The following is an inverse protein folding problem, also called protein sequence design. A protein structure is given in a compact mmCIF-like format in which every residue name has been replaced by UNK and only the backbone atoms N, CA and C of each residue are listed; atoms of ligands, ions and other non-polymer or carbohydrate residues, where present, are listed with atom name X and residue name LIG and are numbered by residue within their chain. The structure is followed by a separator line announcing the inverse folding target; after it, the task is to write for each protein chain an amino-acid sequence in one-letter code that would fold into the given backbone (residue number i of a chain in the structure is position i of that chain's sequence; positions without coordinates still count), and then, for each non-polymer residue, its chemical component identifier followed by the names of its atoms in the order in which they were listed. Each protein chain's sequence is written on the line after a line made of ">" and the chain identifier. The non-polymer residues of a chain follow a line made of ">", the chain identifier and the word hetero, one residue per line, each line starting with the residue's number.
data_IF_290602020362
#
_entry.id   IF_290602020362
#
_cell.length_a   1.000
_cell.length_b   1.000
_cell.length_c   1.000
_cell.angle_alpha   90.00
_cell.angle_beta   90.00
_cell.angle_gamma   90.00
#
_symmetry.space_group_name_H-M   'P 1'
#
loop_
_entity.id
_entity.type
_entity.pdbx_description
1 polymer ?
#
# COMPACT_ATOMS: atom_id res chain seq x y z
N UNK A 1 -0.31 15.90 4.70
CA UNK A 1 0.93 16.91 4.55
C UNK A 1 1.27 17.31 3.59
N UNK A 2 1.68 18.57 2.72
CA UNK A 2 2.09 18.62 1.44
C UNK A 2 3.04 17.64 0.87
N UNK A 3 3.28 17.66 -0.22
CA UNK A 3 4.49 16.60 -1.41
C UNK A 3 4.40 15.63 -0.53
N UNK A 4 3.60 14.39 -0.46
CA UNK A 4 3.78 13.14 -0.19
C UNK A 4 3.41 12.39 -1.45
N UNK A 5 3.92 11.30 -1.64
CA UNK A 5 3.88 10.54 -2.86
C UNK A 5 2.73 9.53 -2.19
N UNK A 6 1.67 9.35 -2.53
CA UNK A 6 0.77 7.96 -1.88
C UNK A 6 0.35 7.52 -3.14
N UNK A 7 -0.46 5.91 -2.94
CA UNK A 7 -1.26 5.32 -4.13
C UNK A 7 -2.73 5.64 -3.61
N UNK A 8 -3.66 5.94 -4.69
CA UNK A 8 -5.04 5.88 -4.08
C UNK A 8 -5.42 5.06 -3.11
N UNK A 9 -6.38 5.56 -1.95
CA UNK A 9 -6.78 5.16 -1.28
C UNK A 9 -7.66 5.66 0.18
N UNK A 10 -8.11 5.67 0.97
CA UNK A 10 -8.19 5.93 2.06
C UNK A 10 -9.66 5.77 2.71
N UNK A 11 -9.82 6.31 3.98
CA UNK A 11 -10.67 5.57 4.93
C UNK A 11 -12.32 4.70 4.79
N UNK A 12 -12.30 3.25 5.30
CA UNK A 12 -13.54 2.76 5.31
C UNK A 12 -14.90 3.45 5.23
N UNK A 13 -15.92 3.46 4.37
CA UNK A 13 -16.71 4.28 4.94
C UNK A 13 -17.82 3.28 5.05
N UNK A 14 -18.35 3.21 6.84
CA UNK A 14 -18.83 1.97 7.68
C UNK A 14 -20.15 1.89 7.10
N UNK A 15 -21.13 2.97 6.49
CA UNK A 15 -22.53 2.76 5.93
C UNK A 15 -22.50 2.85 4.90
N UNK A 16 -21.42 2.86 4.01
CA UNK A 16 -21.12 2.55 2.41
C UNK A 16 -20.38 1.37 2.00
N UNK A 17 -19.39 1.11 2.60
CA UNK A 17 -18.51 0.05 1.57
C UNK A 17 -18.58 -1.54 2.90
N UNK A 18 -19.18 -1.57 4.09
CA UNK A 18 -19.47 -2.49 4.75
C UNK A 18 -21.11 -3.15 4.26
N UNK A 19 -22.00 -2.13 3.73
CA UNK A 19 -23.69 -2.16 3.43
C UNK A 19 -23.51 -2.40 1.59
N UNK A 20 -22.23 -2.29 0.94
CA UNK A 20 -22.37 -2.58 -0.43
C UNK A 20 -23.18 -3.54 -0.86
N UNK A 21 -23.98 -3.24 -1.62
CA UNK A 21 -24.76 -4.82 -1.74
C UNK A 21 -24.17 -5.65 -3.06
N UNK A 22 -23.85 -6.60 -2.11
CA UNK A 22 -23.19 -7.94 -3.02
C UNK A 22 -23.62 -8.43 -4.31
N UNK A 23 -25.34 -8.23 -4.92
CA UNK A 23 -25.49 -8.50 -5.95
C UNK A 23 -24.97 -7.19 -7.17
N UNK A 24 -24.38 -6.27 -6.92
CA UNK A 24 -23.83 -5.46 -7.41
C UNK A 24 -22.34 -5.30 -7.68
N UNK A 25 -21.53 -6.54 -7.39
CA UNK A 25 -20.15 -6.85 -7.05
C UNK A 25 -20.32 -8.37 -8.24
N UNK A 26 -18.50 -8.69 -8.30
CA UNK A 26 -18.94 -10.40 -8.99
C UNK A 26 -18.33 -10.94 -7.43
N UNK A 27 -18.25 -10.38 -6.59
CA UNK A 27 -18.06 -11.32 -4.95
C UNK A 27 -18.47 -12.53 -5.45
N UNK A 28 -17.30 -13.65 -4.80
CA UNK A 28 -18.12 -14.99 -4.39
C UNK A 28 -17.87 -15.25 -3.15
N UNK A 29 -18.39 -16.31 -3.04
CA UNK A 29 -17.86 -16.98 -1.52
C UNK A 29 -16.77 -17.84 -1.63
N UNK A 30 -15.61 -16.95 -0.76
CA UNK A 30 -14.43 -17.90 -0.25
C UNK A 30 -13.61 -17.04 0.19
N UNK A 31 -13.60 -15.89 -0.22
CA UNK A 31 -12.58 -14.85 0.27
C UNK A 31 -13.12 -14.40 1.66
N UNK A 32 -11.95 -13.80 2.57
CA UNK A 32 -12.04 -13.20 3.98
C UNK A 32 -12.52 -12.32 4.24
N UNK A 33 -12.44 -11.91 5.26
CA UNK A 33 -12.87 -10.62 5.74
C UNK A 33 -12.98 -9.04 4.97
N UNK A 34 -12.28 -8.77 4.05
CA UNK A 34 -12.20 -8.20 3.26
C UNK A 34 -12.43 -7.35 2.38
N UNK A 35 -14.15 -7.70 2.33
CA UNK A 35 -14.76 -7.30 1.27
C UNK A 35 -15.02 -5.55 1.46
N UNK A 36 -15.48 -5.39 3.14
CA UNK A 36 -15.54 -3.53 2.48
C UNK A 36 -14.38 -2.90 2.17
N UNK A 37 -12.98 -3.53 2.72
CA UNK A 37 -11.53 -2.77 2.04
C UNK A 37 -11.45 -3.13 0.69
N UNK A 38 -12.31 -4.28 -0.25
CA UNK A 38 -12.39 -4.05 -1.42
C UNK A 38 -13.67 -3.04 -2.08
N UNK A 39 -14.27 -2.95 -1.45
CA UNK A 39 -14.78 -1.91 -1.89
C UNK A 39 -14.60 -0.19 -1.96
N UNK A 40 -14.34 0.08 -0.88
CA UNK A 40 -13.58 1.03 -0.16
C UNK A 40 -12.53 1.41 -1.15
N UNK A 41 -11.13 0.92 -1.33
CA UNK A 41 -10.28 0.61 -2.31
C UNK A 41 -10.63 1.21 -3.97
N UNK A 42 -11.51 0.49 -4.43
CA UNK A 42 -12.18 0.60 -5.29
C UNK A 42 -13.22 2.14 -5.82
N UNK A 43 -14.13 2.44 -4.46
CA UNK A 43 -14.11 3.83 -4.69
C UNK A 43 -13.35 4.77 -4.25
N UNK A 44 -12.65 4.82 -4.14
CA UNK A 44 -11.29 5.64 -3.18
C UNK A 44 -10.54 5.86 -4.97
N UNK A 45 -10.46 4.69 -5.72
CA UNK A 45 -9.05 4.70 -6.71
C UNK A 45 -10.70 5.59 -7.29
N UNK A 46 -11.92 5.54 -7.71
CA UNK A 46 -13.03 6.17 -8.91
C UNK A 46 -12.90 7.66 -8.49
N UNK A 47 -13.15 7.96 -7.27
CA UNK A 47 -12.74 9.57 -6.52
C UNK A 47 -11.45 10.02 -7.41
N UNK A 48 -10.62 9.43 -6.84
CA UNK A 48 -9.10 10.14 -6.91
C UNK A 48 -8.45 10.12 -8.45
N UNK A 49 -8.81 8.85 -9.30
CA UNK A 49 -8.55 9.25 -10.26
C UNK A 49 -9.38 8.93 -11.71
N UNK A 50 -10.59 8.45 -11.54
CA UNK A 50 -11.74 8.71 -12.12
C UNK A 50 -11.72 6.89 -12.87
N UNK A 51 -10.83 6.33 -12.51
CA UNK A 51 -11.16 4.78 -12.95
C UNK A 51 -12.20 4.08 -12.66
N UNK A 52 -12.53 3.51 -13.24
CA UNK A 52 -13.80 2.03 -12.40
C UNK A 52 -13.47 0.87 -13.20
N UNK A 53 -13.60 -0.22 -12.22
CA UNK A 53 -13.01 -1.28 -12.39
C UNK A 53 -15.07 -2.29 -12.39
N UNK A 54 -14.57 -2.73 -13.72
CA UNK A 54 -16.32 -3.37 -13.76
C UNK A 54 -16.36 -4.46 -14.55
N UNK A 55 -17.52 -5.17 -14.27
CA UNK A 55 -17.74 -6.45 -15.44
C UNK A 55 -19.06 -6.20 -16.27
N UNK A 56 -18.88 -5.91 -17.36
CA UNK A 56 -20.25 -6.06 -18.37
C UNK A 56 -21.17 -7.41 -18.17
N UNK A 57 -22.55 -6.67 -17.16
CA UNK A 57 -23.17 -7.75 -17.53
C UNK A 57 -23.61 -8.42 -18.80
N UNK A 58 -23.82 -7.38 -19.75
CA UNK A 58 -24.37 -8.24 -21.42
C UNK A 58 -22.84 -8.97 -21.87
N UNK A 59 -21.95 -8.37 -21.76
CA UNK A 59 -20.80 -9.34 -22.53
C UNK A 59 -20.22 -10.07 -21.40
N UNK A 60 -20.63 -10.15 -20.59
CA UNK A 60 -19.30 -11.31 -19.11
C UNK A 60 -18.58 -11.12 -19.23
N UNK A 61 -17.64 -9.57 -19.30
CA UNK A 61 -16.52 -9.61 -19.37
C UNK A 61 -15.77 -8.14 -18.70
N UNK A 62 -14.60 -8.29 -18.34
CA UNK A 62 -14.15 -7.34 -17.35
C UNK A 62 -13.87 -6.07 -17.73
N UNK A 63 -13.92 -4.85 -17.70
CA UNK A 63 -13.87 -3.43 -18.06
C UNK A 63 -13.30 -2.93 -17.76
N UNK A 64 -12.21 -1.61 -17.91
CA UNK A 64 -12.00 -0.69 -17.21
C UNK A 64 -12.92 0.85 -17.73
N UNK A 65 -13.60 1.53 -17.22
CA UNK A 65 -14.32 2.84 -17.60
C UNK A 65 -13.54 4.05 -16.98
N UNK A 66 -13.85 5.40 -17.52
CA UNK A 66 -12.86 5.99 -16.96
C UNK A 66 -14.20 7.55 -17.64
N UNK A 67 -13.67 8.60 -16.94
CA UNK A 67 -14.57 9.36 -16.32
C UNK A 67 -13.94 10.48 -17.42
N UNK A 68 -12.77 10.25 -18.33
CA UNK A 68 -12.00 11.25 -19.31
C UNK A 68 -12.85 10.76 -20.45
N UNK A 69 -13.47 8.97 -20.64
CA UNK A 69 -14.18 8.78 -22.15
C UNK A 69 -15.94 9.10 -21.97
N UNK A 70 -16.29 8.55 -20.52
CA UNK A 70 -17.87 9.04 -20.38
C UNK A 70 -18.03 10.02 -19.66
N UNK A 71 -18.50 10.98 -19.83
CA UNK A 71 -18.89 12.34 -19.19
C UNK A 71 -20.15 12.24 -17.81
N UNK A 72 -20.62 10.67 -18.32
CA UNK A 72 -21.99 10.34 -17.03
C UNK A 72 -21.13 10.13 -15.98
N UNK A 73 -19.64 9.31 -15.79
CA UNK A 73 -18.73 9.25 -15.12
C UNK A 73 -18.66 10.32 -14.30
N UNK A 74 -18.04 11.22 -14.99
CA UNK A 74 -18.29 12.59 -14.40
C UNK A 74 -18.98 13.00 -13.30
N UNK A 75 -20.27 12.66 -13.88
CA UNK A 75 -21.46 13.59 -12.87
C UNK A 75 -21.31 12.41 -12.15
N UNK A 76 -21.21 11.27 -12.04
CA UNK A 76 -21.51 10.49 -11.09
C UNK A 76 -20.08 10.91 -10.02
N UNK A 77 -19.00 10.95 -10.24
CA UNK A 77 -18.18 11.00 -9.65
C UNK A 77 -18.37 11.98 -8.64
N UNK A 78 -18.63 13.50 -9.24
CA UNK A 78 -19.09 14.52 -8.45
C UNK A 78 -20.23 14.12 -7.30
N UNK A 79 -21.13 13.48 -7.88
CA UNK A 79 -22.01 12.51 -6.79
C UNK A 79 -21.63 11.90 -5.66
N UNK A 80 -20.78 11.06 -6.02
CA UNK A 80 -19.86 10.43 -4.74
C UNK A 80 -19.23 11.05 -4.14
N UNK A 81 -18.72 11.92 -4.59
CA UNK A 81 -17.71 12.90 -3.80
C UNK A 81 -18.88 13.65 -3.20
N UNK A 82 -20.05 14.20 -3.71
CA UNK A 82 -20.95 15.07 -2.54
C UNK A 82 -21.19 13.76 -1.77
N UNK A 83 -21.89 12.81 -1.83
CA UNK A 83 -22.48 11.66 -1.00
C UNK A 83 -22.07 10.22 -1.79
N UNK A 84 -20.81 9.40 -0.61
CA UNK A 84 -20.19 8.32 -0.70
C UNK A 84 -21.35 6.76 -1.43
N UNK A 85 -22.36 7.20 -0.71
CA UNK A 85 -23.91 6.09 -0.73
C UNK A 85 -24.28 6.16 -2.55
N UNK A 86 -23.50 7.18 -3.56
CA UNK A 86 -23.98 7.16 -4.58
C UNK A 86 -23.25 6.12 -5.60
N UNK A 87 -22.05 5.90 -4.68
CA UNK A 87 -21.35 5.27 -5.63
C UNK A 87 -21.74 3.60 -6.07
N UNK A 88 -22.79 2.85 -4.97
CA UNK A 88 -23.81 1.94 -5.33
C UNK A 88 -24.84 2.03 -6.93
N UNK A 89 -24.99 2.99 -6.72
CA UNK A 89 -26.20 4.16 -8.00
C UNK A 89 -25.56 3.56 -9.85
N UNK A 90 -23.90 3.89 -9.23
CA UNK A 90 -23.33 3.49 -10.88
C UNK A 90 -23.20 2.10 -11.65
N UNK A 91 -23.94 0.60 -10.56
CA UNK A 91 -23.73 -0.31 -10.74
C UNK A 91 -25.32 -1.72 -10.90
N UNK A 92 -26.16 -0.45 -12.02
CA UNK A 92 -27.46 -1.08 -13.03
C UNK A 92 -27.04 -1.88 -14.08
N UNK A 93 -26.13 -1.82 -14.53
CA UNK A 93 -25.79 -2.15 -15.83
C UNK A 93 -24.73 -2.91 -15.98
N UNK A 94 -23.93 -2.97 -14.95
CA UNK A 94 -22.76 -3.14 -14.51
C UNK A 94 -22.47 -3.80 -12.99
N UNK A 95 -21.73 -4.97 -13.13
CA UNK A 95 -21.00 -5.52 -11.41
C UNK A 95 -19.72 -4.38 -11.03
N UNK A 96 -19.07 -4.27 -10.14
CA UNK A 96 -18.00 -3.70 -8.92
C UNK A 96 -16.82 -5.04 -9.49
N UNK A 97 -16.31 -5.13 -10.19
CA UNK A 97 -14.81 -6.11 -10.36
C UNK A 97 -14.08 -6.40 -9.16
N UNK A 98 -14.95 -6.20 -8.22
CA UNK A 98 -13.79 -6.65 -7.08
C UNK A 98 -12.56 -8.16 -6.92
N UNK A 99 -12.91 -8.40 -8.18
CA UNK A 99 -11.85 -9.69 -7.95
C UNK A 99 -10.66 -9.57 -9.21
N UNK A 100 -10.60 -8.03 -9.59
CA UNK A 100 -9.02 -7.83 -10.53
C UNK A 100 -8.76 -7.14 -8.89
N UNK A 101 -8.98 -7.20 -7.52
CA UNK A 101 -8.21 -6.70 -7.09
C UNK A 101 -7.40 -7.72 -6.11
N UNK A 102 -5.86 -7.94 -6.14
CA UNK A 102 -5.28 -9.07 -5.79
C UNK A 102 -4.82 -8.30 -4.21
N UNK A 103 -5.03 -8.89 -2.81
CA UNK A 103 -4.55 -8.55 -1.92
C UNK A 103 -3.41 -8.88 -1.86
N UNK A 104 -2.39 -7.68 -1.32
CA UNK A 104 -1.15 -7.49 -1.13
C UNK A 104 -0.09 -7.74 -0.16
N UNK A 105 -0.39 -6.59 1.29
CA UNK A 105 -0.13 -6.26 2.45
C UNK A 105 -0.93 -5.70 2.80
N UNK A 106 -1.29 -5.99 4.71
CA UNK A 106 -1.81 -5.36 5.52
C UNK A 106 -0.66 -4.84 6.78
N UNK A 107 -1.13 -3.67 6.50
CA UNK A 107 0.07 -3.07 7.20
C UNK A 107 -0.26 -2.01 8.48
N UNK A 108 0.01 -2.09 9.79
CA UNK A 108 -0.68 -1.56 11.22
C UNK A 108 0.43 -0.45 11.65
N UNK A 109 -0.26 0.72 11.58
CA UNK A 109 0.66 2.07 11.62
C UNK A 109 1.28 1.61 13.28
N UNK A 110 2.57 1.42 13.90
CA UNK A 110 3.39 1.44 15.32
C UNK A 110 2.61 2.68 16.04
N UNK A 111 2.70 1.55 17.45
CA UNK A 111 1.50 2.31 18.74
C UNK A 111 1.90 3.63 19.07
N UNK A 112 3.35 4.34 18.62
CA UNK A 112 4.65 5.44 19.13
C UNK A 112 3.80 6.56 18.31
N UNK A 113 2.75 6.57 16.96
CA UNK A 113 2.42 7.33 16.67
C UNK A 113 0.88 7.73 17.24
N UNK A 114 0.66 8.72 16.86
CA UNK A 114 -0.83 9.21 17.81
C UNK A 114 -2.07 8.62 16.99
N UNK A 115 -1.98 8.57 15.21
CA UNK A 115 -3.24 8.33 14.60
C UNK A 115 -2.37 7.24 14.14
N UNK A 116 -3.33 6.06 13.98
CA UNK A 116 -2.96 4.82 13.87
C UNK A 116 -4.02 4.23 12.53
N UNK A 117 -3.40 3.46 11.70
CA UNK A 117 -4.34 2.62 10.70
C UNK A 117 -4.02 1.58 10.66
N UNK A 118 -4.94 1.12 10.02
CA UNK A 118 -5.14 -0.46 9.63
C UNK A 118 -5.24 -0.97 8.17
N UNK A 119 -4.46 -0.56 7.32
CA UNK A 119 -4.49 -0.30 5.98
C UNK A 119 -3.91 -1.45 4.97
N UNK A 120 -5.08 -2.29 4.33
CA UNK A 120 -5.19 -3.23 3.32
C UNK A 120 -4.96 -2.93 2.13
N UNK A 121 -3.39 -3.06 1.70
CA UNK A 121 -2.86 -2.53 -0.06
C UNK A 121 -3.50 -4.06 -0.20
N UNK A 122 -3.89 -3.39 -2.14
CA UNK A 122 -4.15 -4.61 -3.47
C UNK A 122 -3.59 -4.09 -4.11
N UNK A 123 -3.36 -5.01 -5.37
CA UNK A 123 -2.54 -4.64 -6.79
C UNK A 123 -3.53 -4.57 -7.95
N UNK A 124 -3.61 -4.40 -8.79
CA UNK A 124 -4.49 -4.76 -10.20
C UNK A 124 -3.74 -4.71 -11.22
N UNK A 125 -3.17 -5.81 -11.42
CA UNK A 125 -2.20 -6.16 -12.87
C UNK A 125 -3.11 -5.35 -14.14
N UNK A 126 -2.29 -4.77 -14.78
CA UNK A 126 -2.56 -3.86 -16.08
C UNK A 126 -1.74 -3.98 -16.96
N UNK A 127 -2.30 -4.25 -18.32
CA UNK A 127 -1.14 -4.06 -19.26
C UNK A 127 -0.81 -3.37 -20.28
N UNK A 128 -1.44 -2.14 -19.77
CA UNK A 128 -1.22 -0.39 -21.07
C UNK A 128 -1.27 0.28 -19.12
N UNK A 129 -0.82 1.50 -19.57
CA UNK A 129 -1.12 2.87 -18.70
C UNK A 129 -2.20 3.14 -18.81
N UNK A 130 -3.10 3.21 -17.87
CA UNK A 130 -4.70 3.95 -17.80
C UNK A 130 -4.37 5.49 -17.84
N UNK A 131 -5.06 6.16 -18.64
CA UNK A 131 -5.15 7.70 -18.42
C UNK A 131 -6.21 8.13 -16.88
N UNK A 132 -5.23 9.05 -16.35
CA UNK A 132 -6.05 9.28 -15.39
C UNK A 132 -7.02 10.67 -15.05
N UNK A 133 -7.83 11.18 -14.64
CA UNK A 133 -8.57 12.17 -14.47
C UNK A 133 -8.23 12.28 -12.81
N UNK A 134 -7.49 13.16 -12.61
CA UNK A 134 -7.27 13.56 -11.05
C UNK A 134 -7.63 14.31 -10.75
N UNK A 135 -8.07 13.96 -9.13
CA UNK A 135 -9.03 14.78 -8.35
C UNK A 135 -8.05 16.10 -8.22
N UNK A 136 -8.10 17.84 -8.20
CA UNK A 136 -7.61 18.52 -8.22
C UNK A 136 -7.70 18.80 -6.68
N UNK A 137 -8.49 18.45 -6.20
CA UNK A 137 -9.17 18.93 -5.34
C UNK A 137 -8.20 18.86 -3.71
N UNK A 138 -7.67 17.18 -3.94
CA UNK A 138 -6.92 16.44 -2.57
C UNK A 138 -5.49 16.20 -3.49
N UNK A 139 -5.04 16.01 -4.50
CA UNK A 139 -3.60 15.71 -5.35
C UNK A 139 -3.29 16.83 -6.19
N UNK A 140 -2.30 17.30 -6.39
CA UNK A 140 -1.28 18.30 -7.40
C UNK A 140 -0.90 17.48 -8.25
N UNK A 141 -0.28 16.37 -8.60
CA UNK A 141 0.22 15.69 -9.93
C UNK A 141 -0.09 14.09 -9.33
N UNK A 142 0.20 13.40 -10.83
CA UNK A 142 0.30 12.06 -11.19
C UNK A 142 0.95 11.43 -11.70
N UNK A 143 1.78 11.10 -11.47
CA UNK A 143 2.51 10.02 -12.48
C UNK A 143 2.66 8.08 -12.43
N UNK A 144 2.83 7.70 -13.66
CA UNK A 144 2.96 6.13 -13.89
C UNK A 144 4.38 6.73 -13.84
N UNK A 145 5.26 5.56 -13.47
CA UNK A 145 6.75 5.54 -12.68
C UNK A 145 7.36 4.47 -12.41
N UNK A 146 8.54 4.11 -12.88
CA UNK A 146 9.28 2.75 -12.32
C UNK A 146 9.45 2.96 -10.85
N UNK A 147 8.98 1.70 -10.11
CA UNK A 147 9.88 2.04 -8.48
C UNK A 147 10.97 2.49 -8.22
N UNK A 148 12.20 2.36 -9.20
CA UNK A 148 13.29 2.69 -9.07
C UNK A 148 13.65 4.21 -9.25
N UNK A 149 12.50 4.73 -9.97
CA UNK A 149 13.15 6.15 -10.35
C UNK A 149 12.67 6.69 -9.17
N UNK A 150 11.26 6.42 -9.07
CA UNK A 150 10.50 7.14 -7.50
C UNK A 150 11.25 6.99 -6.39
N UNK A 151 11.97 6.01 -5.91
CA UNK A 151 12.70 5.82 -4.53
C UNK A 151 14.19 6.34 -5.21
N UNK A 152 14.63 6.43 -6.07
CA UNK A 152 15.96 7.08 -5.97
C UNK A 152 15.52 8.19 -5.96
N UNK A 153 14.60 9.21 -6.72
CA UNK A 153 14.38 10.74 -6.18
C UNK A 153 13.96 10.97 -5.24
N UNK A 154 13.21 10.11 -4.20
CA UNK A 154 13.02 10.69 -2.54
C UNK A 154 13.85 10.02 -1.51
N UNK A 155 14.99 9.64 -2.31
CA UNK A 155 16.26 9.68 -1.20
C UNK A 155 17.30 10.13 -1.38
N UNK A 156 17.18 11.40 -2.00
CA UNK A 156 17.71 12.33 -2.60
C UNK A 156 18.08 13.58 -1.35
N UNK A 157 19.06 13.61 -0.68
CA UNK A 157 19.19 14.95 0.37
C UNK A 157 18.16 16.05 -0.59
N UNK A 158 17.03 16.73 -0.08
CA UNK A 158 16.80 17.85 -0.51
C UNK A 158 15.89 18.00 -1.81
N UNK A 159 15.14 16.54 -1.90
CA UNK A 159 14.09 16.30 -2.28
C UNK A 159 13.14 16.78 -2.16
N UNK A 160 11.79 17.19 -3.14
CA UNK A 160 10.70 17.81 -2.90
C UNK A 160 9.54 17.06 -2.42
N UNK A 161 9.97 15.88 -2.37
CA UNK A 161 8.67 14.48 -2.56
C UNK A 161 9.25 13.30 -1.51
N UNK A 162 8.30 13.01 -0.68
CA UNK A 162 8.68 12.01 0.41
C UNK A 162 7.59 10.65 0.39
N UNK A 163 8.07 9.22 0.26
CA UNK A 163 7.33 8.15 0.39
C UNK A 163 7.39 7.40 1.93
N UNK A 164 5.96 7.57 2.58
CA UNK A 164 6.36 7.45 4.11
C UNK A 164 6.28 5.73 3.80
N UNK A 165 7.16 5.08 5.14
CA UNK A 165 7.46 3.72 5.13
C UNK A 165 6.67 2.45 4.52
N UNK A 166 5.49 2.35 4.65
CA UNK A 166 4.78 1.52 3.65
C UNK A 166 4.55 1.48 2.24
N UNK A 167 4.73 2.86 1.53
CA UNK A 167 4.55 3.05 0.51
C UNK A 167 6.61 3.06 -0.18
N UNK A 168 7.28 3.30 0.36
CA UNK A 168 8.78 3.38 0.08
C UNK A 168 9.19 1.84 0.13
N UNK A 169 8.52 1.16 1.05
CA UNK A 169 8.70 -0.84 1.38
C UNK A 169 8.12 -1.46 -0.06
N UNK A 170 6.20 -0.99 -0.43
CA UNK A 170 6.06 -1.64 -1.25
C UNK A 170 6.15 -1.27 -2.89
N UNK A 171 6.76 -0.25 -3.06
CA UNK A 171 7.46 -0.08 -4.12
C UNK A 171 8.87 -1.07 -4.53
N UNK A 172 10.10 -0.84 -3.16
CA UNK A 172 11.16 -1.67 -2.91
C UNK A 172 10.70 -3.62 -3.31
N UNK A 173 9.58 -3.75 -2.87
CA UNK A 173 8.83 -5.19 -3.52
C UNK A 173 8.30 -5.40 -4.50
N UNK A 174 7.59 -4.08 -5.33
CA UNK A 174 7.05 -4.05 -6.28
C UNK A 174 8.37 -4.25 -7.17
N UNK A 175 9.65 -3.37 -7.02
CA UNK A 175 10.59 -3.31 -8.02
C UNK A 175 11.33 -4.82 -8.27
N UNK A 176 11.13 -6.02 -6.83
CA UNK A 176 11.69 -6.50 -6.91
C UNK A 176 10.93 -8.37 -7.76
N UNK A 177 9.66 -7.73 -8.16
CA UNK A 177 8.77 -8.47 -8.32
C UNK A 177 8.08 -8.77 -9.53
N UNK A 178 8.18 -9.74 -10.26
CA UNK A 178 7.91 -9.94 -11.54
C UNK A 178 6.59 -9.84 -11.45
N UNK A 179 5.58 -9.30 -12.76
CA UNK A 179 5.11 -9.02 -12.73
C UNK A 179 3.34 -10.31 -12.62
N UNK A 180 3.86 -11.73 -12.84
CA UNK A 180 3.13 -12.76 -13.22
C UNK A 180 3.85 -13.31 -11.74
N UNK A 181 3.66 -12.94 -10.98
CA UNK A 181 4.15 -13.42 -9.25
C UNK A 181 3.23 -12.97 -8.42
N UNK A 182 2.68 -11.19 -9.12
CA UNK A 182 2.17 -10.76 -8.04
C UNK A 182 1.42 -11.04 -7.04
N UNK A 183 0.13 -11.92 -7.32
CA UNK A 183 -0.55 -12.83 -6.52
C UNK A 183 0.11 -13.94 -5.72
N UNK A 184 1.16 -14.35 -5.75
CA UNK A 184 2.58 -15.52 -4.68
C UNK A 184 3.09 -14.36 -3.79
N UNK A 185 3.20 -12.80 -4.41
CA UNK A 185 4.00 -12.65 -3.14
C UNK A 185 2.79 -11.94 -1.89
N UNK A 186 1.88 -11.80 -2.57
CA UNK A 186 0.51 -11.88 -1.27
C UNK A 186 1.55 -11.66 0.15
N UNK A 187 1.46 -10.94 1.20
CA UNK A 187 1.66 -11.29 2.45
C UNK A 187 0.70 -11.58 3.53
N UNK A 188 0.69 -12.87 3.79
CA UNK A 188 -0.72 -13.47 4.29
C UNK A 188 -0.60 -12.80 6.11
N UNK A 189 0.65 -11.85 6.24
CA UNK A 189 0.74 -11.55 7.80
C UNK A 189 0.65 -9.94 8.14
N UNK A 190 -0.04 -9.75 9.09
CA UNK A 190 0.28 -7.83 9.36
C UNK A 190 1.33 -7.80 9.23
N UNK A 191 1.69 -6.71 8.67
CA UNK A 191 3.06 -5.66 8.89
C UNK A 191 3.00 -4.46 9.48
N UNK A 192 3.57 -4.80 11.10
CA UNK A 192 3.61 -3.42 11.75
C UNK A 192 4.62 -3.25 12.48
N UNK A 193 5.38 -2.35 12.19
CA UNK A 193 7.03 -1.95 12.45
C UNK A 193 7.21 -1.24 13.73
N UNK A 194 8.21 -1.84 14.79
CA UNK A 194 8.38 -1.36 15.88
C UNK A 194 9.69 -0.36 15.93
N UNK A 195 9.13 0.77 16.66
CA UNK A 195 9.69 2.37 16.80
C UNK A 195 11.21 1.70 17.46
N UNK A 196 12.38 2.08 17.18
CA UNK A 196 13.32 2.45 17.70
C UNK A 196 14.44 4.03 17.70
N UNK A 197 14.08 4.96 18.20
CA UNK A 197 14.94 5.99 18.68
C UNK A 197 16.43 5.67 18.91
N UNK A 198 17.30 5.97 18.28
CA UNK A 198 18.84 6.04 18.64
C UNK A 198 19.03 7.57 19.69
N UNK A 199 20.03 6.51 20.99
CA UNK A 199 20.27 8.15 21.73
C UNK A 199 21.06 9.17 21.51
N UNK A 200 21.65 9.03 20.34
CA UNK A 200 22.71 9.63 19.50
C UNK A 200 22.22 10.66 18.81
N UNK A 201 21.35 10.52 17.67
CA UNK A 201 20.48 11.24 17.30
C UNK A 201 18.99 11.08 17.16
N UNK A 202 18.38 12.08 17.95
CA UNK A 202 16.34 11.48 17.62
C UNK A 202 16.09 12.37 16.89
N UNK A 203 16.68 12.62 15.80
CA UNK A 203 16.12 13.08 14.50
C UNK A 203 15.75 11.30 13.25
N UNK A 204 16.59 10.91 14.00
CA UNK A 204 17.02 9.37 12.94
C UNK A 204 15.54 8.34 13.53
N UNK A 205 15.23 7.59 12.82
CA UNK A 205 14.19 6.64 13.68
C UNK A 205 14.28 5.47 12.79
N UNK A 206 14.80 4.32 13.52
CA UNK A 206 14.53 3.27 13.16
C UNK A 206 13.54 2.43 13.02
N UNK A 207 12.54 2.16 11.92
CA UNK A 207 11.18 0.99 11.76
C UNK A 207 12.03 -0.49 11.78
N UNK A 208 12.07 -1.57 12.85
CA UNK A 208 12.00 -2.40 12.88
C UNK A 208 10.87 -3.26 13.23
N UNK A 209 10.95 -4.13 10.94
CA UNK A 209 10.20 -4.80 10.50
C UNK A 209 10.12 -6.48 11.00
N UNK A 210 8.73 -6.87 11.07
CA UNK A 210 8.87 -8.06 11.52
C UNK A 210 9.84 -9.04 10.52
N UNK A 211 10.85 -10.17 11.57
CA UNK A 211 11.50 -11.00 11.36
C UNK A 211 13.27 -10.26 11.42
N UNK A 212 13.24 -9.46 11.74
CA UNK A 212 14.39 -8.46 12.07
C UNK A 212 14.79 -9.17 13.45
N UNK A 213 16.05 -9.04 14.10
CA UNK A 213 16.81 -9.52 15.24
C UNK A 213 16.25 -9.29 16.46
N UNK A 214 15.75 -8.03 16.02
CA UNK A 214 15.48 -6.49 17.21
C UNK A 214 14.36 -6.63 17.16
N UNK A 215 13.42 -7.24 16.43
CA UNK A 215 11.71 -7.44 16.35
C UNK A 215 11.46 -8.17 17.48
N UNK A 216 10.43 -7.74 18.74
CA UNK A 216 9.65 -7.97 19.52
C UNK A 216 8.37 -9.06 19.33
N UNK A 217 8.12 -10.94 19.04
CA UNK A 217 7.02 -10.88 19.06
C UNK A 217 5.91 -11.15 20.04
N UNK A 218 6.40 -10.62 21.38
CA UNK A 218 5.73 -11.05 22.68
C UNK A 218 4.53 -10.23 22.49
N UNK A 219 4.44 -8.53 22.04
CA UNK A 219 3.46 -7.86 21.76
C UNK A 219 3.63 -7.23 20.32
N UNK A 220 3.54 -7.47 18.83
CA UNK A 220 4.23 -7.46 17.97
C UNK A 220 3.23 -5.44 17.58
N UNK A 221 2.12 -5.70 17.95
CA UNK A 221 1.28 -4.50 17.49
C UNK A 221 0.96 -3.41 18.76
N UNK A 222 1.78 -3.57 19.84
CA UNK A 222 1.30 -2.54 20.72
C UNK A 222 2.61 -2.00 21.42
N UNK A 223 3.93 -2.73 21.14
CA UNK A 223 5.15 -2.13 21.03
C UNK A 223 5.49 -0.92 21.06
N UNK A 224 5.81 0.02 22.96
CA UNK A 224 6.29 1.43 22.39
C UNK A 224 7.65 1.29 21.78
N UNK A 225 7.53 2.65 21.72
CA UNK A 225 9.19 3.06 21.22
C UNK A 225 9.97 3.05 22.34
N UNK A 226 11.19 1.82 21.92
CA UNK A 226 12.37 2.22 22.40
C UNK A 226 13.71 2.84 22.44
N UNK A 227 14.71 3.30 23.22
CA UNK A 227 15.36 4.27 22.74
C UNK A 227 17.02 3.48 23.19
N UNK A 228 17.93 3.27 21.97
CA UNK A 228 19.27 2.27 21.79
C UNK A 228 20.22 2.98 21.67
N UNK A 229 21.32 2.73 22.30
CA UNK A 229 22.94 3.25 21.44
C UNK A 229 22.73 3.33 19.96
N UNK A 230 22.97 3.81 19.20
CA UNK A 230 23.54 3.28 17.59
C UNK A 230 24.38 2.48 17.50
N UNK A 231 25.52 2.37 18.35
CA UNK A 231 26.45 1.28 18.53
C UNK A 231 25.76 -0.21 18.72
N UNK A 232 24.93 -0.25 19.55
CA UNK A 232 23.83 -1.29 19.75
C UNK A 232 23.21 -1.71 18.56
N UNK A 233 22.45 -0.73 18.12
CA UNK A 233 21.39 -0.77 16.98
C UNK A 233 22.50 -1.53 15.80
N UNK A 234 23.85 -1.22 15.67
CA UNK A 234 24.73 -1.36 14.60
C UNK A 234 25.31 -2.87 14.79
N UNK A 235 26.00 -3.17 16.33
CA UNK A 235 26.36 -4.59 16.20
C UNK A 235 25.82 -5.35 15.76
N UNK A 236 24.38 -5.87 15.67
CA UNK A 236 23.59 -6.29 14.66
C UNK A 236 24.22 -6.46 13.25
N UNK A 237 24.42 -5.50 13.12
CA UNK A 237 24.97 -5.49 11.43
C UNK A 237 26.53 -6.32 11.35
N UNK A 238 27.29 -6.22 12.29
CA UNK A 238 28.15 -7.00 12.33
C UNK A 238 28.16 -8.08 12.52
N UNK A 239 27.17 -8.46 13.67
CA UNK A 239 26.68 -10.26 13.56
C UNK A 239 26.10 -10.46 12.76
N UNK A 240 26.27 -11.84 11.92
CA UNK A 240 25.20 -12.69 11.28
C UNK A 240 23.83 -12.45 11.23
N UNK A 241 23.84 -11.28 11.88
CA UNK A 241 22.18 -11.51 12.96
C UNK A 241 21.19 -11.32 11.46
N UNK A 242 19.79 -11.82 11.29
CA UNK A 242 18.65 -10.85 10.44
C UNK A 242 18.81 -9.47 10.56
N UNK A 243 18.53 -8.45 9.40
CA UNK A 243 18.24 -6.97 9.71
C UNK A 243 17.03 -6.93 8.11
N UNK A 244 16.16 -6.49 8.92
CA UNK A 244 14.83 -6.26 8.10
C UNK A 244 13.99 -4.76 8.87
N UNK A 245 14.39 -3.79 8.34
CA UNK A 245 14.38 -2.18 8.80
C UNK A 245 14.37 -1.35 8.04
N UNK A 246 13.54 -0.27 8.50
CA UNK A 246 13.60 1.26 7.68
C UNK A 246 14.37 2.07 8.38
N UNK A 247 14.89 2.95 7.99
CA UNK A 247 15.54 4.33 8.71
C UNK A 247 14.94 5.23 7.74
N UNK A 248 14.31 6.26 8.94
CA UNK A 248 14.38 7.51 8.14
C UNK A 248 14.60 8.75 8.73
N UNK A 249 14.66 9.99 8.65
CA UNK A 249 14.44 11.19 9.50
C UNK A 249 13.90 12.13 9.34
N UNK A 250 13.21 13.06 10.88
CA UNK A 250 12.48 14.06 10.81
C UNK A 250 13.41 15.12 9.82
N UNK A 251 11.98 15.83 9.05
CA UNK A 251 10.75 15.83 9.49
C UNK A 251 10.59 15.11 8.34
N UNK A 252 9.53 14.41 8.10
CA UNK A 252 8.67 13.99 7.25
C UNK A 252 9.32 12.83 6.46
N UNK A 253 9.63 11.67 7.23
CA UNK A 253 10.35 10.40 6.94
C UNK A 253 11.52 10.33 5.45
N UNK A 254 11.95 11.68 5.58
CA UNK A 254 13.29 11.89 4.67
C UNK A 254 14.22 10.95 4.89
N UNK A 255 14.64 10.94 3.32
CA UNK A 255 15.89 10.07 3.21
C UNK A 255 15.95 8.76 3.74
N UNK A 256 14.40 8.08 3.41
CA UNK A 256 14.08 6.68 3.52
C UNK A 256 15.05 5.71 3.15
N UNK A 257 15.45 4.50 3.75
CA UNK A 257 16.24 3.50 3.00
C UNK A 257 15.69 2.14 3.73
N UNK A 258 15.41 1.31 3.01
CA UNK A 258 15.30 -0.38 3.49
C UNK A 258 16.77 -0.85 3.71
N UNK A 259 17.03 -1.82 4.77
CA UNK A 259 18.06 -2.37 4.86
C UNK A 259 17.75 -4.34 5.33
N UNK A 260 17.98 -4.95 4.64
CA UNK A 260 17.78 -6.43 3.95
C UNK A 260 18.79 -7.19 3.86
N UNK A 261 19.53 -7.73 4.70
CA UNK A 261 20.49 -8.65 5.39
C UNK A 261 20.63 -10.33 5.84
N UNK A 262 20.98 -11.00 5.26
CA UNK A 262 20.90 -12.66 5.98
C UNK A 262 19.69 -13.01 6.18
N UNK A 263 18.53 -12.46 5.55
CA UNK A 263 17.25 -13.12 5.39
C UNK A 263 17.16 -14.33 4.62
N UNK A 264 16.58 -15.33 5.12
CA UNK A 264 16.98 -16.92 4.83
C UNK A 264 15.68 -16.54 3.63
N UNK A 265 15.60 -17.11 2.03
CA UNK A 265 15.00 -16.97 1.30
C UNK A 265 13.31 -17.76 1.47
N UNK A 266 13.96 -19.00 2.49
CA UNK A 266 12.65 -19.93 3.06
C UNK A 266 11.85 -19.62 4.28
N UNK A 267 12.46 -18.74 4.85
CA UNK A 267 11.45 -18.07 6.03
C UNK A 267 9.97 -17.84 5.56
N UNK A 268 9.01 -19.25 6.06
CA UNK A 268 7.49 -19.07 5.09
C UNK A 268 6.94 -17.42 6.14
N UNK A 269 7.27 -17.00 6.51
CA UNK A 269 6.55 -15.79 7.66
C UNK A 269 6.91 -14.42 6.89
N UNK A 270 8.17 -14.30 5.88
CA UNK A 270 8.44 -13.04 5.02
C UNK A 270 8.51 -13.19 3.96
N UNK A 271 7.71 -13.52 2.68
CA UNK A 271 7.38 -13.55 1.67
C UNK A 271 7.94 -11.96 0.79
N UNK A 272 9.11 -11.48 1.48
CA UNK A 272 9.28 -9.93 1.49
C UNK A 272 10.08 -9.55 -0.10
N UNK A 273 10.68 -10.72 -0.67
CA UNK A 273 11.57 -10.43 -1.95
C UNK A 273 11.98 -12.18 -2.76
N UNK A 274 10.76 -12.86 -3.43
CA UNK A 274 11.56 -13.67 -4.39
C UNK A 274 12.06 -13.48 -5.44
N UNK A 275 13.37 -13.26 -5.61
CA UNK A 275 14.10 -13.03 -6.73
C UNK A 275 14.80 -14.29 -6.93
N UNK A 276 14.35 -15.02 -8.33
CA UNK A 276 14.70 -16.02 -8.51
C UNK A 276 16.02 -15.84 -8.68
N UNK A 277 16.85 -16.91 -8.65
CA UNK A 277 18.75 -17.25 -9.05
C UNK A 277 18.11 -17.42 -10.70
N UNK A 278 18.79 -16.41 -11.59
CA UNK A 278 18.80 -17.03 -12.97
C UNK A 278 19.45 -18.23 -13.09
N UNK A 279 19.56 -19.21 -13.09
CA UNK A 279 20.36 -20.27 -13.19
C UNK A 279 20.74 -20.10 -14.73
N UNK A 280 21.92 -19.55 -15.08
CA UNK A 280 22.42 -19.81 -16.20
C UNK A 280 23.19 -21.23 -16.30
#
# INVERSE_FOLDING_TARGET
>A
MPNIYVFPGGLLEEQVDRQFPIEKTNYALGFENDYPFRVAALRELFEETGILLVVDETLKKKAILSTLKDRRLSRWREKVFANPLAFQEIFTDYKLDLHSLQPWSNWLTPSSYELRFDTLFFVIPVHKEIEVDLCDKEMSEWLWVEPKDILEKCMKRGSHGVLAPPQFYELNRLLNTRFNRLSAMCVPHKICPQIIYPKEDRTKTYEILPGDHLYDYTDAFHTHSKEMSEADISKSEIMDCVIHRITHFKPYFSRCQLHVKNVDREQEKIRLFHIERTVN
#
